data_IF_625740244131
#
_entry.id   IF_625740244131
#
_cell.length_a   1.000
_cell.length_b   1.000
_cell.length_c   1.000
_cell.angle_alpha   90.00
_cell.angle_beta   90.00
_cell.angle_gamma   90.00
#
_symmetry.space_group_name_H-M   'P 1'
#
loop_
_entity.id
_entity.type
_entity.pdbx_description
1 polymer ?
#
# COMPACT_ATOMS: atom_id res chain seq x y z
N UNK A 1 -25.99 -9.99 17.42
CA UNK A 1 -24.61 -9.06 17.96
C UNK A 1 -24.02 -10.09 18.53
N UNK A 2 -23.12 -9.48 17.25
CA UNK A 2 -21.24 -9.79 17.30
C UNK A 2 -20.98 -9.40 18.23
N UNK A 3 -20.41 -9.50 19.75
CA UNK A 3 -19.57 -8.87 20.39
C UNK A 3 -17.84 -9.36 20.25
N UNK A 4 -16.74 -8.80 19.33
CA UNK A 4 -15.71 -9.61 19.39
C UNK A 4 -14.87 -8.35 20.46
N UNK A 5 -14.76 -8.94 21.61
CA UNK A 5 -13.78 -8.67 22.17
C UNK A 5 -12.64 -9.30 22.42
N UNK A 6 -11.58 -8.45 21.73
CA UNK A 6 -9.72 -8.68 22.12
C UNK A 6 -9.79 -8.83 23.17
N UNK A 7 -9.62 -9.63 23.94
CA UNK A 7 -9.09 -10.11 25.71
C UNK A 7 -7.52 -10.59 25.09
N UNK A 8 -6.42 -10.13 25.50
CA UNK A 8 -5.34 -10.55 25.96
C UNK A 8 -4.46 -11.00 24.72
N UNK A 9 -2.86 -10.99 25.36
CA UNK A 9 -1.99 -11.71 24.35
C UNK A 9 -1.12 -11.53 23.07
N UNK A 10 0.15 -10.91 23.72
CA UNK A 10 0.67 -10.73 22.02
C UNK A 10 1.54 -11.72 21.43
N UNK A 11 0.43 -12.66 21.07
CA UNK A 11 1.37 -14.18 20.77
C UNK A 11 0.49 -14.45 19.55
N UNK A 12 0.69 -13.62 18.66
CA UNK A 12 0.45 -13.95 17.39
C UNK A 12 1.63 -15.35 16.74
N UNK A 13 0.82 -16.30 16.29
CA UNK A 13 1.35 -18.16 15.61
C UNK A 13 2.17 -17.17 14.70
N UNK A 14 3.50 -18.38 15.03
CA UNK A 14 4.66 -18.03 14.41
C UNK A 14 4.88 -18.15 12.82
N UNK A 15 3.95 -18.54 12.36
CA UNK A 15 3.33 -18.80 10.87
C UNK A 15 3.00 -17.55 10.38
N UNK A 16 2.29 -16.89 11.00
CA UNK A 16 1.70 -15.66 10.51
C UNK A 16 2.76 -14.39 11.04
N UNK A 17 4.16 -14.42 10.45
CA UNK A 17 5.09 -13.67 10.11
C UNK A 17 4.43 -12.84 9.46
N UNK A 18 4.12 -11.53 10.34
CA UNK A 18 3.60 -10.36 9.55
C UNK A 18 4.58 -9.17 8.70
N UNK A 19 4.67 -9.83 6.95
CA UNK A 19 5.76 -9.53 6.32
C UNK A 19 5.11 -7.77 6.09
N UNK A 20 4.66 -7.27 7.39
CA UNK A 20 4.27 -5.57 7.18
C UNK A 20 6.02 -5.49 7.01
N UNK A 21 5.84 -4.89 5.77
CA UNK A 21 7.33 -4.41 5.72
C UNK A 21 7.41 -3.07 6.71
N UNK A 22 7.92 -2.93 8.05
CA UNK A 22 8.05 -1.65 8.61
C UNK A 22 9.12 -0.87 7.83
N UNK A 23 8.42 -0.06 7.39
CA UNK A 23 8.82 1.45 6.51
C UNK A 23 9.36 1.95 7.28
N UNK A 24 10.62 2.00 8.30
CA UNK A 24 10.53 2.89 9.47
C UNK A 24 11.34 4.40 8.87
N UNK A 25 9.54 5.14 8.44
CA UNK A 25 9.54 6.39 7.85
C UNK A 25 9.44 7.18 9.00
N UNK A 26 10.75 8.24 9.32
CA UNK A 26 10.60 8.28 10.20
C UNK A 26 9.89 9.89 10.09
N UNK A 27 8.25 10.03 10.76
CA UNK A 27 7.37 10.91 10.62
C UNK A 27 6.04 10.14 10.59
N UNK A 28 5.23 11.07 11.42
CA UNK A 28 3.46 10.62 11.20
C UNK A 28 3.19 9.51 9.55
N UNK A 29 2.28 8.65 9.80
CA UNK A 29 2.25 8.08 8.54
C UNK A 29 1.40 9.19 7.75
N UNK A 30 1.43 9.66 6.49
CA UNK A 30 0.51 10.56 6.09
C UNK A 30 -0.53 10.90 6.26
N UNK A 31 -1.82 11.42 7.21
CA UNK A 31 -3.09 11.26 7.62
C UNK A 31 -3.86 11.86 6.31
N UNK A 32 -4.34 10.65 5.60
CA UNK A 32 -5.21 10.20 4.59
C UNK A 32 -6.38 11.44 4.63
N UNK A 33 -6.42 12.03 5.27
CA UNK A 33 -7.41 13.71 5.52
C UNK A 33 -6.86 14.50 5.07
N UNK A 34 -5.52 14.42 4.15
CA UNK A 34 -5.26 15.34 3.18
C UNK A 34 -5.68 15.07 1.93
N UNK A 35 -6.94 16.21 1.57
CA UNK A 35 -7.86 16.37 0.70
C UNK A 35 -7.09 16.58 -0.66
N UNK A 36 -5.48 16.65 -0.78
CA UNK A 36 -4.73 16.62 -1.62
C UNK A 36 -4.59 14.89 -2.53
N UNK A 37 -4.25 14.97 -3.87
CA UNK A 37 -4.36 13.14 -4.00
C UNK A 37 -2.46 12.81 -4.25
N UNK A 38 -2.83 11.23 -3.97
CA UNK A 38 -1.56 10.99 -3.63
C UNK A 38 -0.71 10.28 -4.55
N UNK A 39 0.59 11.15 -5.07
CA UNK A 39 1.38 10.66 -5.95
C UNK A 39 2.54 9.70 -5.12
N UNK A 40 2.89 8.82 -5.72
CA UNK A 40 4.18 7.56 -5.56
C UNK A 40 4.48 6.65 -7.01
N UNK A 41 5.85 7.58 -6.79
CA UNK A 41 6.78 7.25 -7.77
C UNK A 41 7.17 5.70 -7.45
N UNK A 42 7.91 5.41 -8.83
CA UNK A 42 8.94 4.09 -8.38
C UNK A 42 10.19 4.51 -7.38
N UNK A 43 10.51 3.47 -6.71
CA UNK A 43 11.49 3.96 -5.62
C UNK A 43 12.85 2.77 -6.28
N UNK A 44 12.24 2.04 -7.18
CA UNK A 44 13.42 1.60 -7.76
C UNK A 44 13.75 2.04 -9.41
N UNK A 45 15.01 2.19 -9.59
CA UNK A 45 15.63 2.19 -11.16
C UNK A 45 14.28 1.99 -11.98
N UNK A 46 14.00 2.49 -13.08
CA UNK A 46 13.14 1.59 -14.02
C UNK A 46 14.51 1.97 -15.11
N UNK A 47 13.87 0.84 -15.88
CA UNK A 47 14.54 0.75 -17.63
C UNK A 47 14.51 2.09 -18.55
N UNK A 48 15.85 2.36 -18.95
CA UNK A 48 15.53 3.33 -19.67
C UNK A 48 14.74 3.29 -20.96
N UNK A 49 14.45 2.25 -21.85
CA UNK A 49 13.58 1.91 -22.82
C UNK A 49 12.05 1.20 -22.26
N UNK A 50 12.29 1.47 -21.34
CA UNK A 50 10.41 1.00 -20.36
C UNK A 50 9.98 2.59 -19.77
N UNK A 51 8.55 2.07 -19.47
CA UNK A 51 8.08 3.04 -18.52
C UNK A 51 7.22 2.29 -17.41
N UNK A 52 7.72 3.14 -16.35
CA UNK A 52 5.97 2.45 -15.21
C UNK A 52 4.69 2.27 -16.04
N UNK A 53 4.08 1.57 -14.89
CA UNK A 53 2.87 0.93 -15.15
C UNK A 53 2.21 2.23 -14.17
N UNK A 54 0.94 3.30 -14.44
CA UNK A 54 0.19 3.71 -13.42
C UNK A 54 -0.95 3.05 -12.85
N UNK A 55 -0.97 3.33 -11.66
CA UNK A 55 -2.50 2.46 -11.31
C UNK A 55 -3.52 3.26 -9.96
N UNK A 56 -4.22 3.28 -10.02
CA UNK A 56 -4.96 3.75 -9.01
C UNK A 56 -4.59 3.54 -7.86
N UNK A 57 -4.22 4.61 -6.87
CA UNK A 57 -4.85 4.00 -5.22
C UNK A 57 -5.80 4.34 -4.51
N UNK A 58 -6.31 3.16 -3.71
CA UNK A 58 -7.76 3.15 -3.33
C UNK A 58 -7.49 3.27 -1.70
N UNK A 59 -8.47 2.90 -1.26
CA UNK A 59 -8.54 3.03 0.11
C UNK A 59 -9.90 2.00 0.84
N UNK A 60 -9.47 1.03 1.13
CA UNK A 60 -10.69 -0.11 1.73
C UNK A 60 -11.47 0.49 3.69
N UNK A 61 -11.02 1.43 3.54
CA UNK A 61 -11.86 2.57 4.85
C UNK A 61 -13.21 2.84 4.96
N UNK A 62 -13.58 3.23 3.38
CA UNK A 62 -14.70 3.16 3.20
C UNK A 62 -15.39 1.67 1.90
N UNK A 63 -16.53 2.12 1.83
CA UNK A 63 -17.35 1.12 0.52
C UNK A 63 -17.22 1.58 -0.70
N UNK A 64 -17.03 2.62 -0.39
CA UNK A 64 -17.30 3.40 -1.93
C UNK A 64 -15.52 2.82 -2.71
N UNK A 65 -15.17 2.91 -4.14
CA UNK A 65 -13.90 3.01 -4.90
C UNK A 65 -13.43 4.35 -5.12
N UNK A 66 -13.37 4.89 -4.10
CA UNK A 66 -12.47 6.21 -4.11
C UNK A 66 -10.83 5.81 -4.48
N UNK A 67 -10.72 6.85 -5.58
CA UNK A 67 -9.60 7.06 -6.08
C UNK A 67 -9.13 8.21 -5.19
N UNK A 68 -7.78 7.68 -5.01
CA UNK A 68 -6.91 8.49 -3.96
C UNK A 68 -5.85 9.47 -3.96
N UNK A 69 -5.37 8.72 -5.80
CA UNK A 69 -4.22 9.09 -6.34
C UNK A 69 -3.55 7.70 -7.15
N UNK A 70 -2.38 8.04 -7.81
CA UNK A 70 -2.17 7.28 -8.66
C UNK A 70 -0.38 7.13 -8.19
N UNK A 71 -0.19 5.58 -8.50
CA UNK A 71 0.53 5.30 -8.13
C UNK A 71 1.70 4.45 -9.23
N UNK A 72 2.93 4.50 -9.56
CA UNK A 72 3.80 3.69 -10.50
C UNK A 72 3.88 2.91 -10.18
N UNK A 73 4.00 1.77 -11.18
CA UNK A 73 4.67 0.30 -10.91
C UNK A 73 5.31 0.05 -11.57
N UNK A 74 6.63 -0.97 -11.05
CA UNK A 74 7.72 -1.45 -11.75
C UNK A 74 7.40 -1.84 -13.18
N UNK A 75 7.58 -1.60 -14.45
CA UNK A 75 7.33 -2.67 -15.64
C UNK A 75 7.75 -3.96 -15.53
N UNK A 76 9.31 -4.48 -15.37
CA UNK A 76 9.67 -5.66 -14.98
C UNK A 76 8.75 -7.14 -14.01
N UNK A 77 7.97 -6.04 -13.21
CA UNK A 77 7.37 -6.95 -12.76
C UNK A 77 5.53 -6.65 -12.62
N UNK A 78 5.23 -5.79 -13.64
CA UNK A 78 3.56 -5.58 -13.75
C UNK A 78 3.33 -5.11 -14.95
N UNK A 79 4.14 -5.51 -15.97
CA UNK A 79 4.33 -5.08 -17.49
C UNK A 79 4.91 -6.53 -18.26
N UNK A 80 5.14 -7.97 -17.30
CA UNK A 80 5.58 -8.39 -18.05
C UNK A 80 4.48 -9.23 -19.03
N UNK A 81 5.19 -10.03 -20.21
CA UNK A 81 3.97 -10.73 -20.69
C UNK A 81 3.51 -11.94 -19.79
N UNK A 82 1.93 -12.09 -19.99
CA UNK A 82 1.51 -13.46 -19.64
C UNK A 82 1.78 -14.51 -19.98
#
# INVERSE_FOLDING_TARGET
MFVSTLSGGYELPSNLQANFIDIEKKGPPPSFESESPVFRRCEIAVPTHLKPREAWLESLRGYTDDKLGIVDLHPDVFAVPP
#
